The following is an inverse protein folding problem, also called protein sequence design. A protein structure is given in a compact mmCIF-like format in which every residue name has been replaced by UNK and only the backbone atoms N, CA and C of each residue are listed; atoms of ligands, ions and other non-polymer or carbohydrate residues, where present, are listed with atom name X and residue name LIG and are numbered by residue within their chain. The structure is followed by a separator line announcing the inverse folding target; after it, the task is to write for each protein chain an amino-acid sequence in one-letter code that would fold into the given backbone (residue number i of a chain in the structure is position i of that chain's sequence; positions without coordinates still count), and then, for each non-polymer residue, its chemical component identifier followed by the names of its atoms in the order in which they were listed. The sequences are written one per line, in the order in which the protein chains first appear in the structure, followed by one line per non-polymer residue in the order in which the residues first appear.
data_IF_235591039373
#
_entry.id   IF_235591039373
#
_cell.length_a   1.000
_cell.length_b   1.000
_cell.length_c   1.000
_cell.angle_alpha   90.00
_cell.angle_beta   90.00
_cell.angle_gamma   90.00
#
_symmetry.space_group_name_H-M   'P 1'
#
loop_
_entity.id
_entity.type
_entity.pdbx_description
1 polymer ?
#
# COMPACT_ATOMS: atom_id res chain seq x y z
N UNK A 1 -14.33 26.29 -13.90
CA UNK A 1 -13.06 25.59 -14.47
C UNK A 1 -12.96 24.73 -12.71
N UNK A 2 -13.52 25.41 -11.87
CA UNK A 2 -13.96 24.59 -10.40
C UNK A 2 -14.34 23.13 -10.52
N UNK A 3 -15.46 22.96 -11.37
CA UNK A 3 -15.97 21.90 -11.86
C UNK A 3 -15.06 20.66 -12.57
N UNK A 4 -13.93 20.96 -12.95
CA UNK A 4 -12.97 19.96 -14.26
C UNK A 4 -11.91 19.53 -12.58
N UNK A 5 -11.70 19.99 -12.20
CA UNK A 5 -11.26 19.85 -10.89
C UNK A 5 -11.62 18.90 -10.10
N UNK A 6 -13.06 19.25 -9.77
CA UNK A 6 -13.97 17.96 -8.58
C UNK A 6 -14.18 16.88 -9.57
N UNK A 7 -14.15 17.18 -10.75
CA UNK A 7 -14.70 15.81 -11.88
C UNK A 7 -13.17 15.09 -11.49
N UNK A 8 -12.38 15.58 -11.94
CA UNK A 8 -10.92 14.93 -11.55
C UNK A 8 -10.73 14.00 -10.47
N UNK A 9 -10.92 14.97 -9.12
CA UNK A 9 -10.87 14.85 -7.90
C UNK A 9 -12.08 13.17 -7.57
N UNK A 10 -12.85 13.04 -8.00
CA UNK A 10 -14.02 12.41 -7.70
C UNK A 10 -13.56 10.74 -9.09
N UNK A 11 -12.98 11.03 -10.25
CA UNK A 11 -12.63 9.88 -10.98
C UNK A 11 -11.48 9.46 -10.18
N UNK A 12 -10.76 10.49 -9.76
CA UNK A 12 -9.32 9.77 -9.11
C UNK A 12 -10.10 8.85 -7.66
N UNK A 13 -10.75 9.41 -6.68
CA UNK A 13 -11.40 8.65 -5.67
C UNK A 13 -11.98 7.55 -6.36
N UNK A 14 -12.39 7.44 -7.01
CA UNK A 14 -13.59 6.14 -7.33
C UNK A 14 -12.55 5.07 -7.76
N UNK A 15 -11.86 5.40 -8.54
CA UNK A 15 -10.94 4.81 -9.28
C UNK A 15 -9.32 4.03 -8.46
N UNK A 16 -9.32 5.12 -7.46
CA UNK A 16 -7.81 4.48 -6.21
C UNK A 16 -9.35 3.54 -5.61
N UNK A 17 -10.25 4.13 -4.90
CA UNK A 17 -10.90 3.31 -3.92
C UNK A 17 -11.15 1.66 -4.57
N UNK A 18 -11.70 1.41 -6.37
CA UNK A 18 -11.84 0.51 -6.68
C UNK A 18 -10.57 -1.18 -6.79
N UNK A 19 -9.41 0.13 -7.03
CA UNK A 19 -8.17 -0.16 -6.85
C UNK A 19 -7.80 -1.01 -5.63
N UNK A 20 -8.33 -0.22 -4.60
CA UNK A 20 -7.53 -0.71 -3.12
C UNK A 20 -8.35 -1.72 -3.09
N UNK A 21 -9.31 -1.61 -2.96
CA UNK A 21 -10.36 -2.65 -3.06
C UNK A 21 -9.95 -4.12 -3.45
N UNK A 22 -9.78 -4.21 -4.35
CA UNK A 22 -8.80 -4.98 -5.47
C UNK A 22 -7.75 -5.29 -5.03
N UNK A 23 -6.96 -4.75 -4.26
CA UNK A 23 -5.36 -5.14 -3.94
C UNK A 23 -5.42 -5.98 -2.72
N UNK A 24 -6.81 -5.28 -1.79
CA UNK A 24 -7.05 -5.73 -0.45
C UNK A 24 -7.89 -7.42 -0.30
N UNK A 25 -8.71 -7.50 -1.49
CA UNK A 25 -9.11 -8.84 -1.77
C UNK A 25 -7.90 -9.78 -2.41
N UNK A 26 -6.75 -9.61 -3.07
CA UNK A 26 -5.55 -9.63 -3.59
C UNK A 26 -4.74 -10.47 -2.28
N UNK A 27 -4.66 -9.35 -1.27
CA UNK A 27 -4.01 -9.65 -0.12
C UNK A 27 -4.73 -10.86 0.87
N UNK A 28 -5.87 -10.89 1.08
CA UNK A 28 -6.74 -12.00 1.76
C UNK A 28 -6.57 -13.20 1.26
N UNK A 29 -6.68 -13.05 -0.70
CA UNK A 29 -5.89 -14.59 -0.63
C UNK A 29 -4.96 -15.12 -0.92
N UNK A 30 -3.93 -14.21 -0.52
CA UNK A 30 -2.42 -14.72 -0.37
C UNK A 30 -2.22 -14.99 1.09
N UNK A 31 -2.64 -14.15 2.15
CA UNK A 31 -2.53 -14.46 3.62
C UNK A 31 -3.50 -13.69 4.36
N UNK A 32 -4.27 -14.23 5.30
CA UNK A 32 -5.31 -13.06 5.92
C UNK A 32 -4.58 -12.26 6.66
N UNK A 33 -3.48 -12.44 7.48
CA UNK A 33 -2.84 -11.30 8.15
C UNK A 33 -1.93 -10.51 7.06
N UNK A 34 -1.95 -10.63 5.93
CA UNK A 34 -1.64 -9.27 5.06
C UNK A 34 -2.65 -8.65 4.65
N UNK A 35 -3.83 -9.09 4.76
CA UNK A 35 -4.85 -8.35 4.16
C UNK A 35 -5.46 -7.35 5.20
N UNK A 36 -5.19 -8.61 6.75
CA UNK A 36 -5.27 -7.14 7.85
C UNK A 36 -4.58 -6.38 8.14
N UNK A 37 -3.01 -6.59 8.13
CA UNK A 37 -2.23 -5.60 7.85
C UNK A 37 -2.20 -4.38 6.66
N UNK A 38 -2.48 -4.60 5.53
CA UNK A 38 -3.18 -3.74 4.56
C UNK A 38 -4.21 -2.78 4.97
N UNK A 39 -5.56 -3.92 5.56
CA UNK A 39 -6.72 -2.99 6.52
C UNK A 39 -6.17 -1.68 7.25
N UNK A 40 -5.08 -2.35 7.94
CA UNK A 40 -4.85 -1.19 9.13
C UNK A 40 -4.04 -0.44 9.20
N UNK A 41 -2.72 -0.48 8.02
CA UNK A 41 -1.87 -0.03 8.16
C UNK A 41 -1.68 0.37 6.52
N UNK A 42 -2.44 1.41 6.02
CA UNK A 42 -2.26 2.10 4.45
C UNK A 42 -0.67 1.99 3.83
N UNK A 43 0.50 2.32 4.87
CA UNK A 43 1.40 2.21 3.69
C UNK A 43 1.73 0.39 3.61
N UNK A 44 1.27 -0.75 4.38
CA UNK A 44 1.48 -1.75 4.40
C UNK A 44 1.02 -2.48 2.84
N UNK A 45 0.13 -1.34 1.94
CA UNK A 45 0.13 -1.88 0.79
C UNK A 45 1.00 -1.42 -0.15
N UNK A 46 2.06 -0.08 0.24
CA UNK A 46 2.98 -0.35 -1.01
C UNK A 46 4.15 -1.61 -0.64
N UNK A 47 4.69 -2.55 0.81
CA UNK A 47 5.32 -3.29 0.78
C UNK A 47 4.60 -4.61 0.04
N UNK A 48 3.22 -4.80 0.40
CA UNK A 48 2.84 -5.71 -0.47
C UNK A 48 2.93 -5.61 -1.88
N UNK A 49 2.11 -4.48 -2.78
CA UNK A 49 2.73 -4.40 -3.90
C UNK A 49 4.26 -4.34 -4.54
N UNK A 50 5.00 -4.29 -3.81
CA UNK A 50 6.29 -4.41 -3.82
C UNK A 50 6.57 -6.01 -4.12
N UNK A 51 6.13 -7.01 -3.04
CA UNK A 51 6.37 -8.00 -2.48
C UNK A 51 5.59 -8.93 -3.63
N UNK A 52 4.53 -8.83 -3.67
CA UNK A 52 3.87 -9.83 -4.56
C UNK A 52 3.35 -9.16 -6.13
N UNK A 53 4.59 -8.27 -6.90
CA UNK A 53 4.47 -7.45 -7.81
C UNK A 53 3.32 -8.18 -8.87
N UNK A 54 3.94 -9.48 -9.14
CA UNK A 54 3.29 -10.22 -10.48
C UNK A 54 1.82 -10.34 -10.33
N UNK A 55 0.97 -10.55 -9.80
CA UNK A 55 -0.61 -10.53 -9.06
C UNK A 55 -0.84 -9.62 -8.90
N UNK A 56 -0.06 -8.22 -8.25
CA UNK A 56 -0.61 -7.05 -7.65
C UNK A 56 -0.24 -6.03 -8.74
N UNK A 57 0.42 -6.13 -9.76
CA UNK A 57 0.81 -4.87 -10.54
C UNK A 57 -0.02 -3.87 -10.64
N UNK A 58 -0.97 -5.05 -11.54
CA UNK A 58 -2.35 -3.96 -12.61
C UNK A 58 -3.19 -3.38 -11.40
N UNK A 59 -3.58 -3.77 -10.58
CA UNK A 59 -4.69 -2.80 -8.98
C UNK A 59 -3.86 -1.97 -8.56
N UNK A 60 -2.32 -2.33 -8.29
CA UNK A 60 -1.43 -1.49 -8.10
C UNK A 60 -1.05 0.15 -8.54
N UNK A 61 -1.04 -0.38 -10.35
CA UNK A 61 -1.11 0.68 -10.97
C UNK A 61 -1.80 1.70 -10.77
N UNK A 62 -2.95 0.82 -10.57
CA UNK A 62 -4.78 1.65 -11.30
C UNK A 62 -4.93 2.73 -9.67
N UNK A 63 -4.45 2.23 -8.32
CA UNK A 63 -4.06 2.54 -7.25
C UNK A 63 -3.29 4.09 -7.17
N UNK A 64 -2.59 3.50 -7.93
CA UNK A 64 -1.18 5.04 -8.00
C UNK A 64 -1.77 5.69 -8.86
N UNK A 65 -2.27 5.89 -9.81
CA UNK A 65 -2.77 6.80 -10.82
C UNK A 65 -3.53 7.13 -10.68
N UNK A 66 -4.91 6.36 -10.02
CA UNK A 66 -5.94 7.42 -9.22
C UNK A 66 -5.93 8.20 -7.76
N UNK A 67 -4.47 7.87 -7.13
CA UNK A 67 -3.92 8.95 -6.17
C UNK A 67 -2.96 10.07 -6.43
N UNK A 68 -2.52 9.49 -8.07
CA UNK A 68 -1.73 11.18 -8.76
C UNK A 68 -2.78 11.78 -9.11
N UNK A 69 -3.85 11.38 -9.50
CA UNK A 69 -4.95 12.13 -10.54
C UNK A 69 -5.97 12.72 -9.38
N UNK A 70 -6.10 12.07 -7.94
CA UNK A 70 -6.77 12.88 -7.00
C UNK A 70 -5.76 13.88 -5.97
N UNK A 71 -4.30 13.38 -6.37
CA UNK A 71 -3.83 14.42 -5.79
C UNK A 71 -3.53 16.22 -7.02
N UNK A 72 -3.45 15.25 -7.97
CA UNK A 72 -3.37 16.67 -8.75
C UNK A 72 -4.45 17.58 -8.85
N UNK A 73 -5.94 16.73 -9.21
CA UNK A 73 -7.25 17.55 -8.69
C UNK A 73 -7.31 18.74 -7.31
N UNK A 74 -6.62 17.49 -5.92
CA UNK A 74 -7.02 18.96 -4.66
C UNK A 74 -6.15 19.52 -4.85
N UNK A 75 -4.78 19.55 -5.51
CA UNK A 75 -4.20 20.54 -5.65
C UNK A 75 -4.57 22.73 -6.58
N UNK A 76 -4.77 21.66 -7.69
CA UNK A 76 -5.77 22.01 -8.55
C UNK A 76 -7.09 23.19 -7.96
N UNK A 77 -7.77 22.59 -7.30
CA UNK A 77 -8.88 22.88 -6.34
C UNK A 77 -8.40 24.04 -5.43
N UNK A 78 -7.73 23.75 -4.70
CA UNK A 78 -7.01 24.00 -3.21
C UNK A 78 -6.62 25.90 -4.19
N UNK A 79 -5.72 25.77 -5.36
CA UNK A 79 -5.21 26.43 -5.73
C UNK A 79 -6.15 27.89 -6.56
N UNK A 80 -7.51 26.88 -7.10
CA UNK A 80 -8.69 27.78 -7.60
C UNK A 80 -9.14 28.48 -6.24
N UNK A 81 -9.44 27.85 -5.14
CA UNK A 81 -10.23 28.73 -4.20
C UNK A 81 -9.72 29.80 -3.45
N UNK A 82 -8.31 29.64 -3.32
CA UNK A 82 -8.02 30.87 -2.83
C UNK A 82 -7.68 32.13 -3.50
N UNK A 83 -7.74 32.07 -4.92
CA UNK A 83 -7.82 33.15 -5.68
C UNK A 83 -9.53 33.41 -5.91
N UNK A 84 -10.14 32.73 -5.40
CA UNK A 84 -12.06 33.30 -5.20
C UNK A 84 -11.93 33.99 -3.84
N UNK A 85 -11.17 33.37 -3.11
CA UNK A 85 -10.98 34.03 -1.12
C UNK A 85 -10.43 35.73 -1.92
N UNK A 86 -9.75 35.96 -3.01
CA UNK A 86 -9.42 37.47 -2.79
C UNK A 86 -9.84 38.58 -3.52
N UNK A 87 -11.17 37.65 -4.31
CA UNK A 87 -11.26 38.80 -5.41
C UNK A 87 -12.56 39.19 -4.28
N UNK A 88 -13.53 38.29 -3.20
CA UNK A 88 -14.57 38.59 -2.93
C UNK A 88 -14.42 39.33 -1.16
N UNK A 89 -13.46 40.19 -0.92
CA UNK A 89 -12.95 41.36 0.07
C UNK A 89 -12.15 41.93 -1.07
N UNK A 90 -11.98 42.88 -1.85
CA UNK A 90 -11.39 44.00 -2.22
C UNK A 90 -11.93 45.11 -1.62
N UNK A 91 -13.42 44.64 -1.00
CA UNK A 91 -13.95 46.22 -0.12
C UNK A 91 -13.84 45.90 1.39
N UNK A 92 -13.34 45.09 1.91
CA UNK A 92 -13.27 44.97 3.07
C UNK A 92 -11.68 46.11 3.41
N UNK A 93 -10.77 46.76 2.48
CA UNK A 93 -9.73 47.57 2.79
C UNK A 93 -10.13 48.63 2.40
N UNK A 94 -11.18 48.96 1.98
CA UNK A 94 -11.88 50.56 1.84
C UNK A 94 -13.04 50.64 3.03
N UNK A 95 -13.83 49.33 3.42
CA UNK A 95 -15.07 49.12 4.41
C UNK A 95 -14.11 49.42 6.09
N UNK A 96 -12.73 48.93 6.01
CA UNK A 96 -11.89 49.20 7.25
C UNK A 96 -11.34 50.00 6.90
N UNK A 97 -11.93 51.61 6.88
CA UNK A 97 -11.04 52.62 7.20
C UNK A 97 -10.28 52.13 7.72
N UNK A 98 -8.84 52.76 7.36
CA UNK A 98 -7.79 52.38 8.89
C UNK A 98 -7.49 53.92 9.21
N UNK A 99 -8.58 54.89 8.68
CA UNK A 99 -9.48 56.00 9.14
C UNK A 99 -10.55 56.08 10.42
N UNK A 100 -10.60 54.90 10.70
CA UNK A 100 -12.00 54.42 11.79
C UNK A 100 -11.28 55.53 12.85
N UNK A 101 -12.14 56.37 12.90
CA UNK A 101 -11.56 57.00 14.34
C UNK A 101 -12.06 56.31 15.41
N UNK A 102 -10.63 55.92 16.22
CA UNK A 102 -10.69 54.56 17.38
C UNK A 102 -11.94 54.73 17.93
N UNK A 103 -12.89 53.19 17.38
CA UNK A 103 -13.73 52.92 18.51
C UNK A 103 -12.87 52.63 19.36
N UNK A 104 -13.21 53.31 20.35
CA UNK A 104 -12.65 53.17 21.71
C UNK A 104 -13.97 51.78 22.72
N UNK A 105 -13.72 51.06 22.11
CA UNK A 105 -14.54 49.81 22.24
C UNK A 105 -14.17 49.12 23.80
N UNK A 106 -13.00 49.89 24.07
CA UNK A 106 -13.19 50.08 25.85
C UNK A 106 -14.29 51.38 26.32
N UNK A 107 -15.12 50.68 26.67
CA UNK A 107 -16.28 51.28 27.57
C UNK A 107 -15.18 52.23 28.33
N UNK A 108 -15.35 54.01 28.49
CA UNK A 108 -14.54 54.68 29.45
C UNK A 108 -15.24 54.39 30.80
N UNK A 109 -14.44 54.04 31.60
CA UNK A 109 -14.36 53.26 32.72
C UNK A 109 -14.81 53.70 33.38
N UNK A 110 -16.00 54.14 33.92
CA UNK A 110 -16.60 54.18 35.28
C UNK A 110 -16.70 53.85 36.15
N UNK A 111 -15.51 54.06 37.00
CA UNK A 111 -15.40 53.84 38.69
C UNK A 111 -15.72 52.15 38.78
N UNK A 112 -15.70 50.74 38.41
CA UNK A 112 -15.74 49.69 38.69
C UNK A 112 -14.46 49.36 39.48
N UNK A 113 -14.70 50.31 40.45
CA UNK A 113 -13.77 49.32 41.88
C UNK A 113 -14.35 47.51 41.47
N UNK A 114 -14.28 46.89 40.87
CA UNK A 114 -14.09 46.09 41.18
C UNK A 114 -12.70 44.76 41.03
N UNK A 115 -12.15 44.27 41.90
CA UNK A 115 -11.79 43.35 42.08
C UNK A 115 -10.82 43.32 41.25
N UNK A 116 -9.28 43.90 40.60
CA UNK A 116 -8.98 42.75 39.71
C UNK A 116 -8.27 41.65 39.96
N UNK A 117 -8.27 40.54 39.37
CA UNK A 117 -8.16 39.31 39.78
C UNK A 117 -6.57 39.85 39.39
N UNK A 118 -5.46 39.23 40.26
CA UNK A 118 -4.45 39.36 40.47
C UNK A 118 -3.62 39.14 38.99
N UNK A 119 -2.83 39.50 38.37
CA UNK A 119 -2.00 39.31 37.27
C UNK A 119 -1.42 37.70 37.59
N UNK A 120 -2.05 36.73 36.57
CA UNK A 120 -1.51 35.67 36.52
C UNK A 120 -0.50 35.75 35.76
N UNK A 121 0.52 35.31 36.56
CA UNK A 121 2.18 35.26 36.64
C UNK A 121 2.54 34.39 35.35
N UNK A 122 2.45 34.57 34.31
CA UNK A 122 2.85 34.02 33.40
C UNK A 122 4.46 33.70 33.41
N UNK A 123 4.57 32.17 33.42
CA UNK A 123 5.79 31.39 33.78
C UNK A 123 6.75 32.37 33.22
N UNK A 124 7.94 32.47 33.72
CA UNK A 124 8.97 32.99 32.91
C UNK A 124 9.34 32.46 31.66
N UNK A 125 10.20 33.10 30.63
CA UNK A 125 10.46 32.37 29.52
C UNK A 125 11.63 31.58 29.63
N UNK A 126 12.51 32.19 30.57
CA UNK A 126 13.52 30.44 31.26
C UNK A 126 13.16 29.31 31.60
N UNK A 127 11.78 29.29 31.62
CA UNK A 127 11.58 27.91 32.44
C UNK A 127 10.96 27.25 31.02
N UNK A 128 11.09 27.95 30.23
CA UNK A 128 10.03 27.22 28.68
C UNK A 128 11.04 26.68 27.73
N UNK A 129 12.46 27.29 28.61
CA UNK A 129 14.19 27.18 27.33
C UNK A 129 14.32 25.82 27.88
N UNK A 130 14.31 25.72 29.36
CA UNK A 130 14.82 24.39 30.19
C UNK A 130 14.09 23.49 29.44
N UNK A 131 12.78 23.17 29.69
CA UNK A 131 12.07 22.07 29.52
C UNK A 131 12.15 21.71 27.92
N UNK A 132 12.27 22.75 26.97
CA UNK A 132 12.75 22.53 25.29
C UNK A 132 13.89 21.57 25.41
N UNK A 133 15.04 22.00 26.44
CA UNK A 133 16.62 21.44 26.18
C UNK A 133 16.25 20.11 26.58
N UNK A 134 15.84 19.84 27.68
CA UNK A 134 15.65 18.57 28.33
C UNK A 134 15.09 17.53 27.44
N UNK A 135 13.99 17.95 26.58
CA UNK A 135 13.19 17.32 25.70
C UNK A 135 14.13 16.88 24.45
N UNK A 136 14.80 17.80 24.03
CA UNK A 136 16.13 17.68 22.87
C UNK A 136 16.77 16.31 23.26
N UNK A 137 17.68 16.56 24.65
CA UNK A 137 18.63 15.75 25.20
C UNK A 137 17.78 14.17 25.37
N UNK A 138 16.76 14.08 25.84
CA UNK A 138 16.14 12.79 25.55
C UNK A 138 16.01 12.14 23.88
N UNK A 139 15.62 13.18 23.08
CA UNK A 139 15.40 12.54 21.89
C UNK A 139 16.95 12.52 21.05
N UNK A 140 17.77 12.77 21.83
CA UNK A 140 19.31 11.94 20.89
C UNK A 140 19.62 10.77 21.77
N UNK A 141 19.30 10.74 22.70
CA UNK A 141 19.87 9.31 23.60
C UNK A 141 18.79 8.52 22.58
N UNK A 142 17.42 8.50 22.36
CA UNK A 142 16.81 7.24 21.70
C UNK A 142 17.32 7.54 19.98
N UNK A 143 17.91 8.36 19.80
CA UNK A 143 18.46 7.97 18.05
C UNK A 143 19.86 7.03 18.31
N UNK A 144 20.63 7.24 19.31
CA UNK A 144 22.14 6.33 19.91
C UNK A 144 21.54 4.77 19.97
N UNK A 145 20.79 5.01 20.63
CA UNK A 145 19.87 3.36 20.93
C UNK A 145 19.03 2.74 19.16
N UNK A 146 18.85 3.53 18.41
CA UNK A 146 18.01 3.44 17.08
C UNK A 146 19.26 2.85 15.93
N UNK A 147 20.31 3.57 16.26
CA UNK A 147 21.37 3.40 15.40
C UNK A 147 22.40 1.81 15.78
N UNK A 148 22.52 1.93 17.08
CA UNK A 148 23.25 0.21 17.43
C UNK A 148 22.37 -0.73 16.75
N UNK A 149 21.24 -0.57 16.88
CA UNK A 149 20.19 -2.32 17.07
C UNK A 149 19.94 -2.32 15.50
N UNK A 150 20.21 -1.07 14.62
CA UNK A 150 20.32 -1.16 12.85
C UNK A 150 21.45 -1.58 12.28
N UNK A 151 22.11 -1.64 12.88
CA UNK A 151 23.87 -2.17 12.35
C UNK A 151 23.82 -3.43 13.08
N UNK A 152 23.49 -4.41 14.12
CA UNK A 152 23.79 -5.67 14.42
C UNK A 152 22.96 -6.68 13.30
N UNK A 153 21.85 -5.45 12.99
CA UNK A 153 21.10 -6.42 11.51
C UNK A 153 21.83 -6.83 10.08
N UNK A 154 23.02 -6.57 9.59
CA UNK A 154 23.79 -6.29 8.43
C UNK A 154 25.35 -6.43 8.67
N UNK A 155 26.00 -7.10 9.75
CA UNK A 155 26.53 -7.61 9.74
C UNK A 155 26.84 -9.52 10.33
N UNK A 156 25.88 -9.78 9.41
CA UNK A 156 26.16 -11.06 8.90
C UNK A 156 27.01 -11.43 7.91
N UNK A 157 28.20 -12.22 8.31
CA UNK A 157 29.19 -11.77 7.22
C UNK A 157 29.16 -12.68 5.78
N UNK A 158 28.79 -11.95 4.70
CA UNK A 158 28.71 -12.29 3.64
C UNK A 158 28.68 -14.29 3.16
N UNK A 159 27.59 -14.71 3.64
CA UNK A 159 27.54 -15.81 3.07
C UNK A 159 27.15 -16.14 1.80
N UNK A 160 27.89 -16.68 1.10
CA UNK A 160 28.09 -16.64 -0.49
C UNK A 160 26.54 -17.49 -0.79
N UNK A 161 25.94 -16.27 -1.80
CA UNK A 161 24.73 -16.39 -2.25
C UNK A 161 24.44 -17.81 -2.91
N UNK A 162 23.86 -19.56 -1.99
CA UNK A 162 24.01 -20.34 -2.70
C UNK A 162 23.86 -20.20 -3.96
N UNK A 163 25.05 -21.17 -4.47
CA UNK A 163 24.72 -20.99 -6.27
C UNK A 163 23.77 -21.51 -6.40
N UNK A 164 23.19 -20.39 -7.81
CA UNK A 164 22.02 -20.98 -8.41
C UNK A 164 21.51 -22.29 -8.31
N UNK A 165 21.01 -23.22 -7.60
CA UNK A 165 20.69 -24.29 -7.86
C UNK A 165 20.42 -24.48 -9.23
N UNK A 166 21.57 -25.42 -10.01
CA UNK A 166 20.58 -25.83 -11.35
C UNK A 166 19.61 -26.52 -11.59
N UNK A 167 18.92 -25.83 -12.56
CA UNK A 167 17.54 -26.24 -12.78
C UNK A 167 17.85 -27.71 -12.84
N UNK A 168 17.41 -28.55 -11.80
CA UNK A 168 17.47 -30.38 -12.14
C UNK A 168 16.68 -30.37 -13.16
N UNK A 169 17.26 -30.58 -14.06
CA UNK A 169 16.32 -30.98 -15.38
C UNK A 169 15.19 -31.94 -15.48
N UNK A 170 13.82 -31.35 -14.78
CA UNK A 170 12.83 -32.70 -14.74
C UNK A 170 13.42 -33.70 -16.12
N UNK A 171 13.28 -34.76 -15.78
CA UNK A 171 13.38 -35.79 -16.62
C UNK A 171 11.90 -35.88 -17.67
N UNK A 172 12.23 -35.58 -19.16
CA UNK A 172 11.22 -35.63 -19.94
C UNK A 172 10.42 -37.13 -20.00
N UNK A 173 9.47 -37.46 -19.51
CA UNK A 173 8.66 -38.95 -19.61
C UNK A 173 7.82 -38.65 -20.53
N UNK A 174 8.13 -39.39 -21.73
CA UNK A 174 7.27 -39.70 -22.53
C UNK A 174 5.32 -39.95 -22.21
N UNK A 175 4.76 -39.47 -22.60
CA UNK A 175 3.12 -39.29 -22.33
C UNK A 175 2.41 -40.83 -21.96
N UNK A 176 3.24 -42.00 -23.06
CA UNK A 176 2.56 -43.30 -22.43
C UNK A 176 2.55 -44.08 -21.29
N UNK A 177 3.86 -43.12 -20.85
CA UNK A 177 4.09 -43.53 -18.90
C UNK A 177 3.37 -42.68 -18.16
N UNK A 178 2.65 -41.82 -18.63
CA UNK A 178 1.64 -41.40 -17.43
C UNK A 178 0.59 -42.51 -16.58
N UNK A 179 0.33 -43.63 -16.99
CA UNK A 179 -0.38 -44.17 -16.22
C UNK A 179 0.44 -45.29 -15.24
N UNK A 180 1.79 -44.83 -15.34
CA UNK A 180 2.56 -45.19 -13.93
C UNK A 180 2.43 -44.37 -12.74
N UNK A 181 2.19 -42.90 -13.19
CA UNK A 181 2.19 -41.17 -12.41
C UNK A 181 1.13 -41.17 -11.77
N UNK A 182 -0.15 -42.38 -11.32
CA UNK A 182 -1.16 -41.82 -11.01
C UNK A 182 -0.54 -41.70 -9.86
N UNK A 183 -1.15 -40.79 -8.83
CA UNK A 183 -1.07 -40.46 -7.45
C UNK A 183 0.30 -38.75 -7.30
N UNK A 184 1.27 -39.21 -8.07
CA UNK A 184 2.33 -38.23 -8.60
C UNK A 184 1.94 -36.92 -9.05
N UNK A 185 2.82 -35.96 -8.36
CA UNK A 185 2.66 -34.92 -9.25
C UNK A 185 3.37 -34.31 -10.15
N UNK A 186 2.98 -33.90 -11.39
CA UNK A 186 3.61 -33.83 -12.30
C UNK A 186 3.50 -31.99 -12.69
N UNK A 187 4.29 -31.43 -13.63
CA UNK A 187 4.47 -30.04 -14.31
C UNK A 187 4.06 -30.50 -15.55
N UNK A 188 2.93 -30.11 -16.33
CA UNK A 188 2.29 -30.59 -17.38
C UNK A 188 2.87 -28.84 -18.71
N UNK A 189 3.50 -28.82 -19.70
CA UNK A 189 3.05 -27.66 -20.23
C UNK A 189 2.60 -28.16 -21.44
N UNK A 190 1.66 -27.17 -21.61
CA UNK A 190 0.33 -27.76 -23.12
C UNK A 190 1.09 -26.23 -24.13
N UNK A 191 0.47 -26.86 -24.72
CA UNK A 191 0.69 -26.67 -26.17
C UNK A 191 0.64 -24.99 -26.41
N UNK A 192 -0.18 -24.39 -25.77
CA UNK A 192 -0.33 -22.81 -25.28
C UNK A 192 0.94 -22.18 -24.62
N UNK A 193 1.74 -23.04 -24.25
CA UNK A 193 3.10 -22.67 -23.48
C UNK A 193 2.71 -22.47 -22.06
N UNK A 194 1.49 -22.85 -21.70
CA UNK A 194 1.57 -22.37 -19.85
C UNK A 194 2.02 -23.77 -19.37
N UNK A 195 2.41 -23.43 -17.80
CA UNK A 195 2.81 -24.69 -16.82
C UNK A 195 1.46 -24.70 -15.92
N UNK A 196 1.27 -25.93 -16.20
CA UNK A 196 -0.10 -26.67 -15.18
C UNK A 196 0.54 -27.81 -13.98
N UNK A 197 0.76 -27.29 -13.04
CA UNK A 197 0.99 -28.47 -11.93
C UNK A 197 -0.67 -29.44 -11.15
N UNK A 198 -0.27 -30.35 -11.45
CA UNK A 198 -1.08 -30.96 -11.07
C UNK A 198 -1.01 -32.72 -10.77
N UNK A 199 -2.01 -32.97 -10.02
CA UNK A 199 -1.69 -34.66 -9.37
C UNK A 199 -2.28 -35.50 -10.54
N UNK A 200 -1.83 -36.89 -11.02
CA UNK A 200 -2.85 -37.46 -11.97
C UNK A 200 -3.02 -37.95 -10.94
N UNK A 201 -4.95 -38.04 -11.46
CA UNK A 201 -5.99 -38.70 -10.92
C UNK A 201 -6.08 -39.90 -11.73
N UNK A 202 -6.08 -39.99 -12.82
CA UNK A 202 -6.35 -41.44 -14.04
C UNK A 202 -6.15 -40.70 -15.18
N UNK A 203 -5.59 -42.06 -15.84
CA UNK A 203 -5.06 -41.90 -17.36
C UNK A 203 -5.94 -42.39 -18.72
N UNK A 204 -6.51 -41.87 -19.63
CA UNK A 204 -8.23 -42.85 -20.64
C UNK A 204 -7.09 -42.44 -21.84
N UNK A 205 -7.73 -43.12 -22.89
CA UNK A 205 -7.43 -43.63 -24.06
C UNK A 205 -6.47 -42.04 -24.57
N UNK A 206 -7.28 -41.16 -24.58
CA UNK A 206 -6.66 -39.60 -25.02
C UNK A 206 -6.82 -39.16 -24.17
N UNK A 207 -7.28 -38.99 -22.87
CA UNK A 207 -7.52 -37.71 -21.61
C UNK A 207 -6.69 -38.19 -20.73
N UNK A 208 -6.14 -37.36 -19.63
CA UNK A 208 -5.81 -37.52 -18.39
C UNK A 208 -6.58 -35.93 -18.04
N UNK A 209 -6.70 -37.08 -16.39
CA UNK A 209 -7.70 -36.59 -15.33
C UNK A 209 -6.60 -35.83 -14.36
N UNK A 210 -6.56 -34.80 -14.47
CA UNK A 210 -5.56 -34.06 -13.53
C UNK A 210 -6.27 -33.06 -12.53
N UNK A 211 -5.63 -33.42 -11.34
CA UNK A 211 -6.07 -32.60 -9.86
C UNK A 211 -5.40 -31.73 -9.39
N UNK A 212 -5.96 -30.27 -9.57
CA UNK A 212 -5.12 -29.24 -9.36
C UNK A 212 -5.95 -28.64 -7.83
N UNK A 213 -5.07 -28.41 -6.74
CA UNK A 213 -5.38 -27.87 -5.52
C UNK A 213 -5.31 -26.63 -5.43
N UNK A 214 -6.56 -26.09 -5.44
CA UNK A 214 -6.68 -24.30 -5.42
C UNK A 214 -7.42 -24.26 -3.81
N UNK A 215 -6.83 -23.12 -2.64
CA UNK A 215 -7.69 -22.34 -1.84
C UNK A 215 -8.34 -23.48 -1.51
N UNK A 216 -8.14 -24.54 -0.45
CA UNK A 216 -8.29 -25.32 0.35
C UNK A 216 -9.27 -26.66 -0.29
N UNK A 217 -9.68 -26.28 -1.58
CA UNK A 217 -10.45 -27.55 -2.33
C UNK A 217 -9.49 -28.03 -3.29
N UNK A 218 -10.17 -29.12 -4.36
CA UNK A 218 -9.24 -29.74 -5.33
C UNK A 218 -10.25 -29.54 -6.73
N UNK A 219 -10.03 -29.03 -7.76
CA UNK A 219 -10.51 -29.06 -8.83
C UNK A 219 -10.30 -30.12 -9.99
N UNK A 220 -10.80 -31.02 -10.19
CA UNK A 220 -10.16 -31.97 -11.15
C UNK A 220 -10.96 -31.51 -12.59
N UNK A 221 -9.65 -31.47 -13.72
CA UNK A 221 -10.09 -31.38 -14.98
C UNK A 221 -9.20 -32.19 -16.00
N UNK A 222 -10.15 -32.44 -17.00
CA UNK A 222 -9.63 -33.58 -18.26
C UNK A 222 -9.27 -32.68 -19.13
N UNK A 223 -7.60 -33.26 -19.43
CA UNK A 223 -6.56 -32.58 -20.70
C UNK A 223 -6.26 -33.65 -22.18
N UNK A 224 -6.70 -33.06 -23.24
CA UNK A 224 -5.96 -33.96 -24.07
C UNK A 224 -4.91 -34.47 -24.00
N UNK A 225 -4.28 -35.06 -24.87
CA UNK A 225 -2.75 -35.63 -24.97
C UNK A 225 -2.53 -34.57 -26.21
N UNK A 226 -3.26 -34.27 -27.05
CA UNK A 226 -3.10 -33.98 -27.61
C UNK A 226 -2.41 -32.00 -27.96
N UNK A 227 -3.24 -31.83 -26.76
CA UNK A 227 -2.89 -30.15 -25.84
C UNK A 227 -1.66 -30.53 -25.13
N UNK A 228 -0.86 -31.68 -24.77
CA UNK A 228 0.29 -31.74 -24.26
C UNK A 228 1.68 -31.75 -24.70
N UNK A 229 2.38 -30.76 -24.90
CA UNK A 229 3.71 -30.33 -25.37
C UNK A 229 4.94 -31.47 -24.48
N UNK A 230 4.45 -30.85 -23.20
CA UNK A 230 5.97 -31.72 -22.50
C UNK A 230 5.41 -31.95 -21.14
N UNK A 231 5.84 -33.25 -20.48
CA UNK A 231 5.21 -33.73 -19.12
C UNK A 231 6.50 -33.95 -18.24
N UNK A 232 7.53 -32.60 -17.51
CA UNK A 232 8.02 -32.94 -16.58
C UNK A 232 7.71 -33.82 -15.01
N UNK A 233 8.35 -34.72 -14.85
CA UNK A 233 8.60 -35.21 -13.17
C UNK A 233 9.03 -34.08 -12.05
N UNK A 234 8.64 -33.38 -10.98
CA UNK A 234 8.84 -32.92 -10.10
C UNK A 234 9.01 -34.16 -8.73
N UNK A 235 10.02 -34.46 -8.52
CA UNK A 235 10.22 -35.33 -7.44
C UNK A 235 10.21 -33.90 -6.36
N UNK A 236 8.93 -33.88 -5.02
CA UNK A 236 9.03 -33.42 -4.13
C UNK A 236 10.39 -33.83 -3.71
N UNK A 237 11.07 -33.76 -2.40
CA UNK A 237 12.52 -34.17 -2.06
C UNK A 237 11.62 -33.95 -0.47
#
# INVERSE_FOLDING_TARGET
MTMAWMVLMVVGGLASMAAYVWLLVIAFRESTVWGLVCLCIPFAVLVFGFKFWNEAKIPFLVCLAGSILLAVGGIGYSMTSVNVGIEEFPDLGEQVGWDSPAINVFPDDGDVEGDEPAPEEWPEPDSVSREVDEVMESASDLRALVDEEALSILDEPGGELPPPRPHRDGTLVPVSKLGSLQGERVVIVLNTLERVSAYVVGVDSQTVLLRHRVGGGSVTYSVDFDDIKEVRFRRVP
#
